data_IF_529492471713
#
_entry.id   IF_529492471713
#
_cell.length_a   1.000
_cell.length_b   1.000
_cell.length_c   1.000
_cell.angle_alpha   90.00
_cell.angle_beta   90.00
_cell.angle_gamma   90.00
#
_symmetry.space_group_name_H-M   'P 1'
#
loop_
_entity.id
_entity.type
_entity.pdbx_description
1 polymer ?
#
# COMPACT_ATOMS: atom_id res chain seq x y z
N UNK A 1 -1.83 38.12 5.78
CA UNK A 1 -1.62 36.70 5.28
C UNK A 1 -1.99 35.43 5.38
N UNK A 2 -2.95 34.93 5.10
CA UNK A 2 -3.57 33.84 5.19
C UNK A 2 -3.04 32.57 4.47
N UNK A 3 -2.80 31.75 5.86
CA UNK A 3 -1.95 30.21 5.91
C UNK A 3 -3.75 29.66 5.38
N UNK A 4 -3.50 28.99 3.91
CA UNK A 4 -4.76 28.15 3.22
C UNK A 4 -4.16 27.36 2.77
N UNK A 5 -3.97 26.07 2.22
CA UNK A 5 -4.62 24.86 2.37
C UNK A 5 -3.75 24.11 1.89
N UNK A 6 -2.37 23.48 2.23
CA UNK A 6 -1.86 22.64 2.38
C UNK A 6 -2.04 21.21 3.07
N UNK A 7 -3.18 21.50 3.93
CA UNK A 7 -3.82 20.56 4.86
C UNK A 7 -4.39 19.23 3.94
N UNK A 8 -5.03 19.76 3.06
CA UNK A 8 -5.96 18.71 2.27
C UNK A 8 -5.54 17.66 1.23
N UNK A 9 -4.29 17.18 1.28
CA UNK A 9 -3.26 16.15 0.37
C UNK A 9 -3.77 15.26 1.49
N UNK A 10 -3.35 13.87 1.00
CA UNK A 10 -3.03 12.93 1.27
C UNK A 10 -2.01 12.81 2.03
N UNK A 11 -2.00 11.74 3.32
CA UNK A 11 -1.49 12.26 4.27
C UNK A 11 0.16 11.59 4.11
N UNK A 12 -0.01 10.38 3.34
CA UNK A 12 1.40 9.62 2.62
C UNK A 12 1.69 10.45 1.89
N UNK A 13 1.06 11.00 0.63
CA UNK A 13 1.83 12.32 0.09
C UNK A 13 2.61 13.31 0.52
N UNK A 14 1.74 13.78 1.57
CA UNK A 14 2.59 14.89 1.98
C UNK A 14 3.57 14.61 3.27
N UNK A 15 3.85 13.72 3.78
CA UNK A 15 4.59 13.01 4.42
C UNK A 15 6.06 12.51 3.45
N UNK A 16 5.78 12.52 2.26
CA UNK A 16 6.72 12.19 0.70
C UNK A 16 7.03 13.41 0.77
N UNK A 17 6.52 13.77 -0.11
CA UNK A 17 6.87 15.44 -0.47
C UNK A 17 7.72 16.28 0.20
N UNK A 18 7.36 16.54 2.00
CA UNK A 18 7.56 16.89 2.97
C UNK A 18 8.84 16.47 3.28
N UNK A 19 9.02 15.24 3.14
CA UNK A 19 10.80 15.10 3.20
C UNK A 19 12.10 15.20 2.67
N UNK A 20 11.60 15.46 1.23
CA UNK A 20 12.58 16.30 0.03
C UNK A 20 12.65 18.21 0.32
N UNK A 21 13.96 18.11 -0.49
CA UNK A 21 13.93 19.89 -0.72
C UNK A 21 13.32 20.10 -1.56
N UNK A 22 12.70 21.27 -1.94
CA UNK A 22 11.88 22.12 -2.70
C UNK A 22 12.44 21.82 -4.32
N UNK A 23 13.82 22.06 -4.45
CA UNK A 23 13.88 21.65 -5.61
C UNK A 23 13.82 19.93 -6.24
N UNK A 24 13.28 19.18 -5.63
CA UNK A 24 12.91 17.81 -5.84
C UNK A 24 12.06 17.42 -5.99
N UNK A 25 10.63 18.02 -5.84
CA UNK A 25 9.86 17.59 -5.40
C UNK A 25 8.82 17.06 -6.50
N UNK A 26 9.25 17.83 -7.84
CA UNK A 26 9.06 16.94 -8.89
C UNK A 26 9.02 15.50 -9.07
N UNK A 27 10.26 15.26 -8.34
CA UNK A 27 10.85 14.10 -8.70
C UNK A 27 10.24 13.27 -7.79
N UNK A 28 10.28 13.33 -6.38
CA UNK A 28 9.32 13.12 -5.51
C UNK A 28 7.97 12.26 -5.44
N UNK A 29 7.34 13.56 -6.30
CA UNK A 29 6.09 13.32 -6.59
C UNK A 29 5.98 12.57 -7.86
N UNK A 30 6.65 12.19 -9.21
CA UNK A 30 6.61 11.02 -9.68
C UNK A 30 6.83 9.81 -8.93
N UNK A 31 7.98 9.26 -8.76
CA UNK A 31 8.03 8.39 -7.22
C UNK A 31 6.98 7.59 -6.77
N UNK A 32 6.37 8.60 -6.32
CA UNK A 32 5.23 8.33 -5.26
C UNK A 32 3.81 7.83 -6.11
N UNK A 33 3.53 8.41 -7.30
CA UNK A 33 2.88 8.02 -8.06
C UNK A 33 2.89 7.03 -8.70
N UNK A 34 4.22 6.51 -9.19
CA UNK A 34 4.66 4.80 -9.53
C UNK A 34 4.13 4.27 -8.09
N UNK A 35 4.91 4.72 -7.38
CA UNK A 35 4.58 3.35 -6.22
C UNK A 35 3.30 3.07 -5.69
N UNK A 36 2.26 3.76 -6.09
CA UNK A 36 1.43 3.76 -5.78
C UNK A 36 0.22 2.64 -6.58
N UNK A 37 0.93 2.96 -8.24
CA UNK A 37 -0.12 2.19 -9.15
C UNK A 37 0.85 1.35 -9.37
N UNK A 38 2.25 0.93 -8.92
CA UNK A 38 2.63 -0.37 -9.20
C UNK A 38 2.23 -1.17 -8.03
N UNK A 39 2.22 -0.80 -6.86
CA UNK A 39 1.27 -1.22 -5.44
C UNK A 39 -0.57 -1.85 -5.95
N UNK A 40 -0.75 -0.94 -6.44
CA UNK A 40 -2.49 -1.45 -6.43
C UNK A 40 -1.96 -2.51 -7.98
N UNK A 41 -1.05 -2.61 -8.76
CA UNK A 41 -0.89 -3.42 -9.96
C UNK A 41 -0.81 -5.10 -9.23
N UNK A 42 0.17 -4.86 -8.46
CA UNK A 42 0.71 -6.14 -7.51
C UNK A 42 -0.20 -6.66 -6.92
N UNK A 43 -0.92 -5.38 -5.87
CA UNK A 43 -1.78 -6.44 -5.08
C UNK A 43 -3.10 -6.63 -5.71
N UNK A 44 -3.54 -5.98 -7.05
CA UNK A 44 -4.69 -6.72 -7.43
C UNK A 44 -4.11 -8.16 -8.05
N UNK A 45 -2.76 -8.37 -8.64
CA UNK A 45 -2.39 -9.86 -8.89
C UNK A 45 -2.52 -10.74 -8.32
N UNK A 46 -1.76 -10.37 -7.15
CA UNK A 46 -1.66 -11.34 -5.60
C UNK A 46 -3.46 -11.68 -5.49
N UNK A 47 -3.95 -10.72 -5.35
CA UNK A 47 -5.28 -10.87 -4.79
C UNK A 47 -6.34 -11.67 -5.41
N UNK A 48 -6.04 -11.70 -7.02
CA UNK A 48 -6.86 -12.26 -8.12
C UNK A 48 -6.09 -13.43 -8.32
N UNK A 49 -5.14 -14.00 -7.73
CA UNK A 49 -3.89 -15.25 -7.57
C UNK A 49 -4.47 -15.97 -6.03
N UNK A 50 -4.48 -15.36 -5.25
CA UNK A 50 -5.10 -15.71 -4.35
C UNK A 50 -6.65 -16.47 -4.30
N UNK A 51 -7.83 -15.60 -4.83
CA UNK A 51 -9.04 -15.83 -4.85
C UNK A 51 -9.17 -17.23 -5.76
N UNK A 52 -8.55 -16.83 -6.95
CA UNK A 52 -8.59 -17.71 -7.82
C UNK A 52 -8.46 -19.23 -7.59
N UNK A 53 -7.22 -19.77 -6.51
CA UNK A 53 -6.68 -20.85 -5.97
C UNK A 53 -7.49 -21.59 -4.77
N UNK A 54 -7.88 -20.28 -3.89
CA UNK A 54 -9.38 -21.15 -2.85
C UNK A 54 -10.75 -20.83 -3.10
N UNK A 55 -10.40 -20.52 -4.50
CA UNK A 55 -12.23 -20.48 -4.63
C UNK A 55 -12.92 -21.68 -5.94
N UNK A 56 -12.99 -22.65 -5.07
CA UNK A 56 -13.06 -23.79 -6.73
C UNK A 56 -14.39 -24.55 -6.99
N UNK A 57 -15.21 -23.88 -6.63
CA UNK A 57 -16.83 -23.87 -7.22
C UNK A 57 -17.73 -22.14 -7.24
N UNK A 58 -18.30 -22.69 -8.07
CA UNK A 58 -19.73 -21.59 -8.11
C UNK A 58 -20.75 -21.73 -6.91
N UNK A 59 -20.74 -22.04 -5.65
CA UNK A 59 -21.06 -21.55 -4.62
C UNK A 59 -20.40 -20.83 -3.67
N UNK A 60 -21.90 -20.29 -2.71
CA UNK A 60 -21.73 -18.81 -1.72
C UNK A 60 -20.65 -19.54 -0.77
N UNK A 61 -20.41 -20.82 -0.09
CA UNK A 61 -19.11 -21.37 0.63
C UNK A 61 -18.02 -20.60 0.00
N UNK A 62 -17.59 -21.19 -1.49
CA UNK A 62 -16.25 -20.99 -2.24
C UNK A 62 -16.36 -19.78 -2.13
N UNK A 63 -16.64 -18.88 -2.62
CA UNK A 63 -16.47 -17.60 -2.55
C UNK A 63 -16.20 -17.04 -1.05
N UNK A 64 -16.78 -17.36 -0.19
CA UNK A 64 -16.42 -16.55 1.58
C UNK A 64 -15.11 -17.43 1.47
N UNK A 65 -14.45 -18.56 1.18
CA UNK A 65 -13.56 -18.65 1.43
C UNK A 65 -12.34 -18.21 0.59
N UNK A 66 -12.48 -17.74 -0.80
CA UNK A 66 -11.60 -16.79 -1.81
C UNK A 66 -11.39 -15.78 -0.83
N UNK A 67 -12.47 -14.94 -0.83
CA UNK A 67 -12.92 -13.83 -0.08
C UNK A 67 -11.72 -13.50 1.30
N UNK A 68 -11.97 -14.93 2.10
CA UNK A 68 -11.31 -14.58 3.67
C UNK A 68 -9.59 -14.88 3.33
N UNK A 69 -9.24 -15.72 2.00
CA UNK A 69 -7.80 -15.71 1.83
C UNK A 69 -6.90 -14.80 1.20
N UNK A 70 -7.89 -13.86 0.33
CA UNK A 70 -7.58 -12.69 0.04
C UNK A 70 -7.11 -11.69 1.11
N UNK A 71 -8.51 -11.53 2.13
CA UNK A 71 -7.95 -10.82 3.42
C UNK A 71 -6.88 -11.20 4.44
N UNK A 72 -6.83 -12.57 4.47
CA UNK A 72 -5.39 -13.35 5.23
C UNK A 72 -4.30 -12.80 4.67
N UNK A 73 -3.98 -12.55 3.48
CA UNK A 73 -3.06 -12.69 2.35
C UNK A 73 -2.52 -11.04 2.78
N UNK A 74 -3.93 -10.07 2.68
CA UNK A 74 -3.14 -8.79 2.67
C UNK A 74 -2.99 -8.29 3.70
N UNK A 75 -3.60 -8.78 5.33
CA UNK A 75 -3.03 -8.86 6.47
C UNK A 75 -1.69 -9.00 6.66
N UNK A 76 -1.22 -10.57 6.71
CA UNK A 76 -0.28 -10.48 6.38
C UNK A 76 0.86 -9.66 5.50
N UNK A 77 0.90 -9.58 4.29
CA UNK A 77 1.69 -8.31 3.68
C UNK A 77 1.54 -6.94 4.35
N UNK A 78 0.70 -6.48 5.41
CA UNK A 78 0.33 -5.24 6.14
C UNK A 78 0.91 -5.49 7.02
N UNK A 79 1.42 -6.26 7.79
CA UNK A 79 1.80 -6.96 9.34
C UNK A 79 3.68 -7.09 8.56
N UNK A 80 4.27 -7.74 7.68
CA UNK A 80 5.34 -8.28 7.13
C UNK A 80 5.92 -6.48 7.10
N UNK A 81 5.09 -5.77 6.21
CA UNK A 81 5.85 -4.18 6.27
C UNK A 81 5.61 -3.58 7.22
N UNK A 82 4.99 -3.59 8.50
CA UNK A 82 5.28 -3.19 9.59
C UNK A 82 6.54 -3.97 10.55
N UNK A 83 6.63 -4.74 10.08
CA UNK A 83 7.65 -5.73 11.18
C UNK A 83 9.27 -4.88 10.30
N UNK A 84 9.29 -4.96 9.32
CA UNK A 84 10.37 -4.76 8.47
C UNK A 84 10.47 -3.24 8.63
N UNK A 85 9.47 -2.42 9.04
CA UNK A 85 9.65 -1.04 9.13
C UNK A 85 10.01 -1.02 10.57
N UNK A 86 9.77 -1.99 11.07
CA UNK A 86 10.28 -1.63 12.85
C UNK A 86 11.96 -2.20 12.72
N UNK A 87 11.91 -3.20 12.06
CA UNK A 87 13.54 -3.86 12.50
C UNK A 87 14.61 -2.63 11.39
N UNK A 88 14.42 -1.96 10.24
CA UNK A 88 14.97 -0.75 10.09
C UNK A 88 14.97 0.21 11.10
N UNK A 89 14.31 0.74 11.92
CA UNK A 89 14.38 1.53 12.88
C UNK A 89 15.06 0.88 14.02
N UNK A 90 15.11 -0.48 14.26
CA UNK A 90 15.96 -0.60 15.16
C UNK A 90 17.35 -0.87 15.01
N UNK A 91 17.81 -0.91 13.85
CA UNK A 91 19.06 -0.53 13.37
C UNK A 91 19.55 0.64 13.30
N UNK A 92 18.84 2.06 13.30
CA UNK A 92 19.32 3.08 12.82
C UNK A 92 19.07 3.56 14.52
N UNK A 93 19.25 3.04 15.23
CA UNK A 93 19.54 3.22 16.89
C UNK A 93 20.79 2.59 17.17
#
# INVERSE_FOLDING_TARGET
MQRRHIDDGPALQKAMLGSVAREYITNASGVFNVSRQLGGAVGTAISVMMFYHFSTTLSYPAFAQGFTAVMTVSALICLGACFMTLLTNSAHQ
#
